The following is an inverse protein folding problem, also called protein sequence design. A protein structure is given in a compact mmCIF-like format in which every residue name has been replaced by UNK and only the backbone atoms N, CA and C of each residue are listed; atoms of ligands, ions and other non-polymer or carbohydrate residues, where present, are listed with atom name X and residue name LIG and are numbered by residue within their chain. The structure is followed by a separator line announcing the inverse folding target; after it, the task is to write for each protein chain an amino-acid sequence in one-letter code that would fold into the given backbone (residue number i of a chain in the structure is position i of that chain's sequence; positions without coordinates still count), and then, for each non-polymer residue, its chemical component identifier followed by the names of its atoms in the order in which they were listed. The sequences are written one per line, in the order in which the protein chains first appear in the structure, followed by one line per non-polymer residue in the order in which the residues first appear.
data_IF_962786566204
#
_entry.id   IF_962786566204
#
_cell.length_a   1.000
_cell.length_b   1.000
_cell.length_c   1.000
_cell.angle_alpha   90.00
_cell.angle_beta   90.00
_cell.angle_gamma   90.00
#
_symmetry.space_group_name_H-M   'P 1'
#
loop_
_entity.id
_entity.type
_entity.pdbx_description
1 polymer ?
#
# COMPACT_ATOMS: atom_id res chain seq x y z
N UNK A 1 8.17 4.82 -95.00
CA UNK A 1 9.21 3.36 -94.96
C UNK A 1 10.14 3.95 -93.84
N UNK A 2 9.99 3.35 -92.49
CA UNK A 2 10.92 3.13 -91.28
C UNK A 2 12.27 3.23 -91.60
N UNK A 3 12.98 3.94 -91.25
CA UNK A 3 14.15 3.39 -90.47
C UNK A 3 14.33 4.59 -89.10
N UNK A 4 14.87 4.27 -87.87
CA UNK A 4 15.25 5.12 -86.55
C UNK A 4 16.65 5.43 -86.45
N UNK A 5 17.07 6.45 -85.73
CA UNK A 5 18.43 6.61 -85.02
C UNK A 5 18.33 6.62 -83.74
N UNK A 6 19.51 5.78 -83.25
CA UNK A 6 19.56 6.05 -81.79
C UNK A 6 19.41 7.25 -81.02
N UNK A 7 19.03 7.63 -79.85
CA UNK A 7 19.62 8.42 -79.06
C UNK A 7 19.46 7.95 -77.75
N UNK A 8 20.85 8.21 -76.57
CA UNK A 8 21.39 7.39 -75.60
C UNK A 8 20.66 8.37 -74.35
N UNK A 9 19.92 7.94 -73.42
CA UNK A 9 19.79 7.99 -72.56
C UNK A 9 20.65 8.00 -71.17
N UNK A 10 21.16 9.50 -70.34
CA UNK A 10 21.37 9.50 -68.86
C UNK A 10 20.67 9.37 -68.16
N UNK A 11 21.10 8.41 -67.03
CA UNK A 11 20.15 7.79 -66.33
C UNK A 11 21.30 8.61 -65.13
N UNK A 12 20.31 9.73 -64.49
CA UNK A 12 21.51 10.49 -62.90
C UNK A 12 20.39 9.67 -61.75
N UNK A 13 21.20 9.21 -60.51
CA UNK A 13 21.00 8.34 -60.04
C UNK A 13 20.95 9.59 -58.68
N UNK A 14 19.91 9.54 -57.99
CA UNK A 14 19.56 10.47 -56.75
C UNK A 14 19.57 9.31 -55.47
N UNK A 15 20.59 9.78 -54.86
CA UNK A 15 20.83 9.19 -53.58
C UNK A 15 20.08 9.67 -52.71
N UNK A 16 19.14 9.83 -52.19
CA UNK A 16 18.04 9.68 -51.46
C UNK A 16 18.94 9.37 -49.79
N UNK A 17 19.69 9.93 -49.31
CA UNK A 17 19.67 9.67 -47.71
C UNK A 17 18.55 9.83 -46.76
N UNK A 18 17.83 8.74 -46.11
CA UNK A 18 17.02 8.99 -45.10
C UNK A 18 17.54 9.35 -44.15
N UNK A 19 17.32 10.18 -43.76
CA UNK A 19 17.58 10.54 -42.31
C UNK A 19 16.43 9.76 -41.05
N UNK A 20 17.01 9.04 -40.91
CA UNK A 20 16.03 8.09 -39.91
C UNK A 20 15.46 8.97 -38.39
N UNK A 21 13.94 8.90 -37.96
CA UNK A 21 13.62 9.77 -36.80
C UNK A 21 14.12 9.65 -35.92
N UNK A 22 14.83 9.88 -34.86
CA UNK A 22 15.32 9.38 -33.66
C UNK A 22 14.01 8.96 -32.96
N UNK A 23 14.36 7.13 -32.91
CA UNK A 23 13.85 6.74 -31.87
C UNK A 23 13.48 7.49 -30.42
N UNK A 24 12.84 8.01 -30.03
CA UNK A 24 12.38 8.01 -29.07
C UNK A 24 12.75 6.83 -27.92
N UNK A 25 14.16 7.23 -27.27
CA UNK A 25 14.80 5.83 -26.57
C UNK A 25 13.30 6.10 -25.63
N UNK A 26 12.73 4.52 -25.57
CA UNK A 26 12.38 4.37 -24.52
C UNK A 26 12.32 4.07 -23.50
N UNK A 27 12.57 4.89 -22.01
CA UNK A 27 13.45 5.09 -20.82
C UNK A 27 12.91 4.13 -20.38
N UNK A 28 13.49 2.88 -20.01
CA UNK A 28 13.05 1.75 -18.68
C UNK A 28 12.40 2.39 -17.68
N UNK A 29 10.93 2.20 -17.14
CA UNK A 29 10.63 2.78 -16.30
C UNK A 29 11.60 2.60 -14.98
N UNK A 30 11.71 4.07 -14.46
CA UNK A 30 12.37 4.06 -13.56
C UNK A 30 11.12 4.02 -11.87
N UNK A 31 11.91 3.01 -11.28
CA UNK A 31 11.03 2.91 -9.87
C UNK A 31 11.77 3.56 -8.99
N UNK A 32 10.62 4.19 -8.70
CA UNK A 32 10.59 5.26 -7.42
C UNK A 32 9.81 4.55 -6.29
N UNK A 33 10.56 4.74 -5.04
CA UNK A 33 9.98 4.42 -3.65
C UNK A 33 9.68 5.74 -3.20
N UNK A 34 8.47 5.64 -2.16
CA UNK A 34 8.07 6.79 -2.11
C UNK A 34 7.99 6.42 -0.17
N UNK A 35 8.62 6.86 0.66
CA UNK A 35 7.99 7.24 2.06
C UNK A 35 7.36 7.91 2.67
N UNK A 36 6.39 7.06 3.50
CA UNK A 36 5.79 8.41 4.53
C UNK A 36 6.41 8.34 6.04
N UNK A 37 6.01 9.29 6.70
CA UNK A 37 6.68 10.16 7.61
C UNK A 37 5.69 10.09 9.24
N UNK A 38 5.90 10.52 10.32
CA UNK A 38 5.67 10.91 11.06
C UNK A 38 6.65 12.00 11.45
N UNK A 39 5.48 12.91 11.75
CA UNK A 39 6.64 14.76 11.53
C UNK A 39 6.75 15.54 12.55
N UNK A 40 5.60 14.90 14.01
CA UNK A 40 5.38 15.41 15.02
C UNK A 40 5.57 15.00 16.23
N UNK A 41 5.63 15.17 17.75
CA UNK A 41 5.39 14.27 18.53
C UNK A 41 3.50 14.40 18.95
N UNK A 42 3.17 12.78 19.15
CA UNK A 42 1.90 12.80 19.31
C UNK A 42 2.29 12.00 20.87
N UNK A 43 3.27 12.14 21.92
CA UNK A 43 3.31 11.32 22.97
C UNK A 43 3.52 10.02 22.95
N UNK A 44 3.25 9.37 22.45
CA UNK A 44 3.42 8.16 22.33
C UNK A 44 4.80 7.47 20.83
N UNK A 45 4.91 8.78 20.10
CA UNK A 45 6.35 8.28 19.23
C UNK A 45 6.54 9.70 19.01
N UNK A 46 8.22 10.53 18.69
CA UNK A 46 8.47 11.36 18.18
C UNK A 46 9.05 11.30 16.90
N UNK A 47 7.93 12.11 16.72
CA UNK A 47 7.80 11.97 14.84
C UNK A 47 9.27 12.92 13.73
N UNK A 48 9.83 12.39 13.54
CA UNK A 48 11.87 13.17 13.17
C UNK A 48 11.52 13.48 11.67
N UNK A 49 10.14 12.61 11.30
CA UNK A 49 10.39 12.79 9.47
C UNK A 49 9.85 14.39 9.13
N UNK A 50 10.17 14.68 7.58
CA UNK A 50 10.37 15.73 6.93
C UNK A 50 8.80 15.63 5.95
N UNK A 51 7.90 14.83 6.33
CA UNK A 51 6.75 14.55 4.85
C UNK A 51 7.28 13.25 4.13
N UNK A 52 6.37 13.50 2.61
CA UNK A 52 7.25 12.31 2.00
C UNK A 52 8.50 12.59 1.18
N UNK A 53 9.08 11.09 1.63
CA UNK A 53 10.43 10.95 0.72
C UNK A 53 10.45 10.69 -0.04
N UNK A 54 11.09 10.62 -1.82
CA UNK A 54 11.25 9.73 -2.56
C UNK A 54 12.68 9.42 -2.68
N UNK A 55 12.61 8.17 -3.51
CA UNK A 55 13.84 7.72 -3.97
C UNK A 55 13.61 6.98 -5.32
N UNK A 56 14.88 7.65 -6.04
CA UNK A 56 15.28 6.76 -7.28
C UNK A 56 15.43 5.22 -6.95
N UNK A 57 14.60 3.71 -7.35
CA UNK A 57 15.22 2.98 -6.60
C UNK A 57 16.08 2.18 -8.06
N UNK A 58 17.61 1.52 -7.90
CA UNK A 58 17.84 0.79 -8.45
C UNK A 58 17.89 -0.85 -8.41
N UNK A 59 16.69 -1.28 -8.81
CA UNK A 59 16.49 -2.92 -8.93
C UNK A 59 17.53 -4.06 -9.42
N UNK A 60 18.93 -3.35 -9.58
CA UNK A 60 19.90 -4.25 -9.94
C UNK A 60 20.87 -4.39 -8.98
N UNK A 61 20.90 -3.69 -7.83
CA UNK A 61 21.92 -3.62 -6.89
C UNK A 61 20.86 -3.78 -5.29
N UNK A 62 19.95 -3.08 -5.49
CA UNK A 62 18.93 -2.49 -4.51
C UNK A 62 19.13 -1.37 -3.85
N UNK A 63 19.85 -0.70 -4.38
CA UNK A 63 20.03 0.88 -3.78
C UNK A 63 18.90 1.82 -3.75
N UNK A 64 18.99 3.14 -3.34
CA UNK A 64 17.78 3.89 -3.33
C UNK A 64 18.94 5.19 -3.24
N UNK A 65 18.71 6.06 -4.12
CA UNK A 65 19.24 7.47 -4.25
C UNK A 65 18.05 8.22 -3.82
N UNK A 66 18.80 9.09 -3.17
CA UNK A 66 17.46 10.43 -2.60
C UNK A 66 17.14 11.01 -4.07
N UNK A 67 15.83 11.60 -4.11
CA UNK A 67 15.50 11.89 -4.78
C UNK A 67 14.82 13.31 -4.43
N UNK A 68 13.93 13.53 -3.27
CA UNK A 68 13.19 14.23 -2.98
C UNK A 68 12.30 14.09 -2.34
N UNK A 69 11.98 15.32 -1.41
CA UNK A 69 10.96 15.78 0.13
C UNK A 69 10.35 16.59 -0.04
N UNK A 70 8.91 15.99 -0.05
CA UNK A 70 7.79 16.89 0.15
C UNK A 70 7.35 17.50 1.67
N UNK A 71 7.30 18.54 2.38
CA UNK A 71 6.39 18.83 3.32
C UNK A 71 5.05 18.64 3.00
N UNK A 72 3.97 17.93 3.76
CA UNK A 72 2.58 17.70 3.49
C UNK A 72 1.76 17.67 5.10
N UNK A 73 1.88 18.69 5.53
CA UNK A 73 1.29 18.88 6.72
C UNK A 73 2.11 17.88 7.87
N UNK A 74 0.96 17.77 9.04
CA UNK A 74 1.56 17.03 10.12
C UNK A 74 1.29 15.07 9.88
N UNK A 75 2.14 14.58 9.81
CA UNK A 75 2.12 13.12 10.30
C UNK A 75 1.70 12.59 8.55
N UNK A 76 1.87 12.69 7.73
CA UNK A 76 1.58 12.31 6.23
C UNK A 76 2.10 10.94 6.11
N UNK A 77 1.16 9.79 6.63
CA UNK A 77 2.09 8.61 7.08
C UNK A 77 1.80 7.30 6.40
N UNK A 78 1.25 7.86 5.12
CA UNK A 78 0.60 6.58 4.25
C UNK A 78 0.03 7.43 2.76
N UNK A 79 0.61 6.58 1.89
CA UNK A 79 1.18 6.92 0.41
C UNK A 79 0.42 5.92 -0.36
N UNK A 80 -0.45 5.51 -1.32
CA UNK A 80 -0.72 4.59 -2.68
C UNK A 80 -0.58 5.67 -3.70
N UNK A 81 -0.18 5.47 -4.94
CA UNK A 81 -0.32 5.59 -6.30
C UNK A 81 -1.42 4.69 -7.12
N UNK A 82 -1.81 5.57 -8.16
CA UNK A 82 -2.74 4.80 -9.25
C UNK A 82 -1.74 4.50 -10.01
N UNK A 83 -1.94 2.86 -10.94
CA UNK A 83 -2.06 2.27 -11.32
C UNK A 83 -2.28 3.05 -13.05
N UNK A 84 -3.16 3.49 -12.96
CA UNK A 84 -3.54 4.19 -14.43
C UNK A 84 -2.88 5.98 -14.51
N UNK A 85 -3.27 6.09 -15.62
CA UNK A 85 -2.41 8.23 -16.01
C UNK A 85 -4.19 8.13 -16.21
N UNK A 86 -4.45 9.71 -15.75
CA UNK A 86 -5.70 10.55 -15.83
C UNK A 86 -5.25 11.68 -17.15
N UNK A 87 -6.28 12.03 -17.02
CA UNK A 87 -6.70 12.81 -18.54
C UNK A 87 -5.30 13.57 -18.85
N UNK A 88 -4.50 14.07 -17.37
CA UNK A 88 -3.73 15.16 -17.65
C UNK A 88 -2.01 14.73 -17.89
N UNK A 89 -2.11 13.39 -18.21
CA UNK A 89 -1.67 12.17 -18.84
C UNK A 89 -0.37 11.70 -17.66
N UNK A 90 -0.66 12.41 -16.30
CA UNK A 90 -0.05 11.88 -15.27
C UNK A 90 -0.95 10.78 -14.27
N UNK A 91 -0.22 10.29 -13.49
CA UNK A 91 -0.71 9.53 -12.50
C UNK A 91 -0.63 9.83 -10.87
N UNK A 92 -1.56 9.76 -10.20
CA UNK A 92 -1.65 10.67 -8.67
C UNK A 92 -1.23 9.29 -8.27
N UNK A 93 -0.58 10.43 -6.79
CA UNK A 93 -0.64 10.00 -5.37
C UNK A 93 -1.42 10.07 -4.21
N UNK A 94 -2.26 9.31 -3.70
CA UNK A 94 -2.56 9.55 -2.38
C UNK A 94 -1.88 10.10 -1.42
N UNK A 95 -2.31 10.71 -0.24
CA UNK A 95 -1.39 10.62 0.80
C UNK A 95 -1.92 10.73 1.90
N UNK A 96 -2.31 10.26 3.36
CA UNK A 96 -3.01 10.78 4.19
C UNK A 96 -2.08 11.47 5.22
N UNK A 97 -3.24 12.08 6.14
CA UNK A 97 -2.17 13.13 7.59
C UNK A 97 -3.20 12.43 8.63
N UNK A 98 -2.49 11.71 9.46
CA UNK A 98 -2.73 10.76 10.55
C UNK A 98 -2.71 12.07 11.87
N UNK A 99 -3.49 13.35 11.61
CA UNK A 99 -4.52 13.97 13.05
C UNK A 99 -5.27 13.79 13.28
N UNK A 100 -6.41 14.26 14.04
CA UNK A 100 -7.09 14.16 15.32
C UNK A 100 -8.04 15.52 15.20
N UNK A 101 -7.72 16.33 14.00
CA UNK A 101 -8.22 17.59 14.40
C UNK A 101 -9.61 18.15 14.64
N UNK A 102 -9.76 19.36 14.89
CA UNK A 102 -11.90 19.32 14.37
C UNK A 102 -12.24 20.17 13.09
N UNK A 103 -13.29 18.91 12.93
CA UNK A 103 -13.44 19.24 11.38
C UNK A 103 -14.44 20.12 11.65
N UNK A 104 -13.50 20.99 10.25
CA UNK A 104 -14.37 22.59 10.02
C UNK A 104 -15.82 21.99 9.09
N UNK A 105 -16.23 21.02 8.53
CA UNK A 105 -17.28 20.43 8.04
C UNK A 105 -18.23 19.63 8.30
N UNK A 106 -18.08 19.32 9.40
CA UNK A 106 -18.61 18.43 10.47
C UNK A 106 -18.58 19.03 11.91
N UNK A 107 -18.72 20.34 12.21
CA UNK A 107 -18.71 20.60 13.37
C UNK A 107 -18.88 19.45 14.78
N UNK A 108 -17.83 19.73 16.10
CA UNK A 108 -18.17 18.62 17.22
C UNK A 108 -17.70 17.09 17.02
N UNK A 109 -16.96 16.80 15.15
CA UNK A 109 -16.15 15.80 14.88
C UNK A 109 -15.15 16.22 14.87
N UNK A 110 -14.33 14.54 14.81
CA UNK A 110 -12.90 14.80 14.51
C UNK A 110 -12.04 14.50 12.79
N UNK A 111 -11.48 15.18 12.23
CA UNK A 111 -10.44 14.53 11.25
C UNK A 111 -9.43 14.72 11.31
N UNK A 112 -8.98 13.43 10.13
CA UNK A 112 -7.23 14.15 9.79
C UNK A 112 -8.01 14.72 8.27
N UNK A 113 -6.87 14.55 7.51
CA UNK A 113 -7.09 14.86 5.95
C UNK A 113 -6.09 13.65 4.84
N UNK A 114 -6.88 14.09 3.24
CA UNK A 114 -5.96 13.11 2.72
C UNK A 114 -6.13 14.05 1.66
N UNK A 115 -4.97 13.96 0.83
CA UNK A 115 -4.32 15.06 -0.09
C UNK A 115 -4.25 13.68 -1.59
N UNK A 116 -4.79 14.56 -3.04
CA UNK A 116 -4.12 14.12 -4.30
C UNK A 116 -2.69 15.12 -5.17
N UNK A 117 -1.78 13.78 -5.11
CA UNK A 117 -0.33 14.81 -6.05
C UNK A 117 0.16 14.29 -6.93
N UNK A 118 0.51 15.33 -7.69
CA UNK A 118 1.51 14.67 -8.72
C UNK A 118 2.89 14.47 -8.56
N UNK A 119 3.39 13.75 -9.30
CA UNK A 119 5.45 13.62 -9.11
C UNK A 119 5.97 14.33 -9.96
N UNK A 120 6.62 15.35 -9.62
CA UNK A 120 7.32 16.41 -10.42
C UNK A 120 9.24 16.14 -10.91
N UNK A 121 9.75 16.69 -12.24
CA UNK A 121 10.81 16.05 -12.36
C UNK A 121 12.12 15.98 -11.49
N UNK A 122 11.93 17.14 -9.96
CA UNK A 122 12.72 16.83 -8.70
C UNK A 122 12.45 15.70 -7.76
N UNK A 123 11.46 14.94 -8.17
CA UNK A 123 11.44 13.99 -7.02
C UNK A 123 10.49 14.62 -5.98
N UNK A 124 9.65 15.87 -5.84
CA UNK A 124 8.53 16.42 -5.14
C UNK A 124 7.15 16.01 -5.68
N UNK A 125 6.52 16.24 -4.33
CA UNK A 125 5.20 15.79 -4.96
C UNK A 125 4.95 17.45 -5.08
N UNK A 126 3.61 17.44 -5.98
CA UNK A 126 2.90 18.64 -6.16
C UNK A 126 1.26 18.54 -6.01
N UNK A 127 0.58 19.44 -4.92
CA UNK A 127 -0.66 19.48 -4.60
C UNK A 127 -1.72 19.24 -5.42
N UNK A 128 -2.41 18.40 -5.84
CA UNK A 128 -3.60 19.35 -6.52
C UNK A 128 -5.10 19.71 -5.83
N UNK A 129 -5.06 18.78 -4.52
CA UNK A 129 -6.21 18.98 -3.57
C UNK A 129 -5.89 18.46 -2.25
N UNK A 130 -6.55 18.70 -1.41
CA UNK A 130 -7.32 18.14 0.28
C UNK A 130 -8.35 17.95 0.56
N UNK A 131 -9.00 17.54 1.07
CA UNK A 131 -10.19 16.84 2.11
C UNK A 131 -9.94 16.57 3.21
N UNK A 132 -10.86 16.71 4.03
CA UNK A 132 -11.25 16.07 5.71
C UNK A 132 -11.60 14.93 4.83
N UNK A 133 -11.01 14.06 5.81
CA UNK A 133 -11.51 12.37 5.95
C UNK A 133 -12.59 12.22 6.54
N UNK A 134 -13.37 12.77 7.43
CA UNK A 134 -14.44 13.41 8.33
C UNK A 134 -14.31 11.86 9.44
N UNK A 135 -13.09 11.59 9.61
CA UNK A 135 -12.57 10.92 10.97
C UNK A 135 -11.13 11.23 11.12
N UNK A 136 -11.06 10.87 12.70
CA UNK A 136 -9.76 10.72 13.31
C UNK A 136 -9.01 10.20 13.03
N UNK A 137 -7.70 10.44 12.87
CA UNK A 137 -6.28 9.33 13.05
C UNK A 137 -6.58 8.37 11.05
N UNK A 138 -6.62 8.89 10.20
CA UNK A 138 -6.47 8.10 8.98
C UNK A 138 -5.30 7.60 8.75
N UNK A 139 -5.58 6.13 8.47
CA UNK A 139 -3.93 4.97 8.93
C UNK A 139 -4.05 4.12 7.42
N UNK A 140 -5.13 4.35 6.20
CA UNK A 140 -4.73 3.48 4.89
C UNK A 140 -5.32 4.00 3.59
N UNK A 141 -5.06 4.02 2.72
CA UNK A 141 -5.36 4.27 1.78
C UNK A 141 -5.86 3.18 0.50
N UNK A 142 -6.91 2.77 -0.06
CA UNK A 142 -7.31 1.98 -1.04
C UNK A 142 -7.82 2.65 -2.34
N UNK A 143 -7.58 2.25 -3.58
CA UNK A 143 -8.14 2.69 -4.71
C UNK A 143 -9.05 1.79 -4.94
N UNK A 144 -10.30 1.73 -5.34
CA UNK A 144 -11.21 0.99 -6.50
C UNK A 144 -10.29 0.14 -8.03
N UNK A 145 -10.94 -0.72 -7.88
CA UNK A 145 -9.98 -2.11 -9.11
C UNK A 145 -9.86 -0.81 -10.45
N UNK A 146 -11.23 0.01 -10.73
CA UNK A 146 -10.84 0.78 -11.62
C UNK A 146 -10.67 2.15 -10.99
N UNK A 147 -9.68 2.41 -10.20
CA UNK A 147 -9.83 3.61 -10.00
C UNK A 147 -9.97 5.15 -10.19
N UNK A 148 -11.35 4.33 -9.62
CA UNK A 148 -12.35 6.00 -9.75
C UNK A 148 -12.99 6.03 -8.55
N UNK A 149 -12.48 5.54 -7.68
CA UNK A 149 -12.51 5.78 -5.85
C UNK A 149 -11.78 5.31 -4.58
N UNK A 150 -11.31 6.19 -4.13
CA UNK A 150 -10.02 6.41 -3.08
C UNK A 150 -11.30 5.85 -1.46
N UNK A 151 -10.59 5.00 -0.86
CA UNK A 151 -11.36 4.68 0.73
C UNK A 151 -10.53 4.89 1.50
N UNK A 152 -10.71 5.52 2.77
CA UNK A 152 -9.25 6.13 3.71
C UNK A 152 -10.37 5.48 5.02
N UNK A 153 -9.26 4.51 5.36
CA UNK A 153 -9.31 3.80 6.54
C UNK A 153 -9.17 4.81 7.72
N UNK A 154 -10.20 5.46 8.96
CA UNK A 154 -9.87 6.26 9.72
C UNK A 154 -9.85 5.18 11.10
N UNK A 155 -8.77 5.32 12.04
CA UNK A 155 -8.10 4.34 12.86
C UNK A 155 -9.43 5.03 14.23
N UNK A 156 -9.94 5.97 14.33
CA UNK A 156 -10.84 6.50 14.84
C UNK A 156 -12.33 5.96 14.78
N UNK A 157 -12.55 4.97 13.84
CA UNK A 157 -13.03 3.86 13.88
C UNK A 157 -14.16 4.40 12.61
N UNK A 158 -13.98 4.52 12.07
CA UNK A 158 -14.87 5.19 10.76
C UNK A 158 -14.42 4.84 9.05
N UNK A 159 -14.93 4.74 8.10
CA UNK A 159 -14.60 4.59 6.70
C UNK A 159 -15.37 5.67 6.13
N UNK A 160 -14.57 6.17 4.98
CA UNK A 160 -14.87 7.51 3.94
C UNK A 160 -14.37 7.03 2.62
N UNK A 161 -15.30 7.35 2.11
CA UNK A 161 -15.18 7.35 0.23
C UNK A 161 -14.95 8.64 -0.51
N UNK A 162 -14.25 8.45 -1.55
CA UNK A 162 -14.24 9.97 -2.18
C UNK A 162 -14.14 9.18 -4.00
N UNK A 163 -15.54 10.18 -4.53
CA UNK A 163 -14.95 9.81 -6.05
C UNK A 163 -13.81 10.18 -7.03
N UNK A 164 -13.03 9.68 -7.47
CA UNK A 164 -12.01 10.67 -7.96
C UNK A 164 -12.58 11.86 -9.67
N UNK A 165 -11.76 12.77 -9.64
CA UNK A 165 -12.37 13.46 -10.52
C UNK A 165 -11.62 13.07 -12.27
N UNK A 166 -11.34 13.58 -13.53
CA UNK A 166 -10.75 13.52 -14.30
C UNK A 166 -9.70 13.65 -14.34
N UNK A 167 -8.65 14.27 -13.38
CA UNK A 167 -7.42 14.74 -13.28
C UNK A 167 -7.01 14.02 -12.33
N UNK A 168 -7.59 12.70 -11.51
CA UNK A 168 -7.40 12.24 -10.04
C UNK A 168 -7.24 13.02 -9.22
N UNK A 169 -7.96 14.43 -9.09
CA UNK A 169 -8.25 14.77 -7.81
C UNK A 169 -9.41 14.63 -6.91
N UNK A 170 -9.21 14.58 -6.10
CA UNK A 170 -10.29 13.93 -5.19
C UNK A 170 -11.75 14.93 -5.24
N UNK A 171 -13.23 14.18 -5.29
CA UNK A 171 -14.41 14.83 -5.78
C UNK A 171 -14.44 14.81 -4.14
N UNK A 172 -15.65 15.39 -4.03
CA UNK A 172 -16.49 15.53 -2.58
C UNK A 172 -17.15 14.20 -2.08
N UNK A 173 -17.05 14.07 -1.12
CA UNK A 173 -17.15 12.38 -0.13
C UNK A 173 -18.39 12.54 -0.20
N UNK A 174 -18.30 10.99 -0.89
CA UNK A 174 -19.38 10.14 -1.27
C UNK A 174 -20.16 9.31 -0.43
N UNK A 175 -19.58 9.07 0.80
CA UNK A 175 -19.97 7.96 1.49
C UNK A 175 -18.74 8.02 2.73
N UNK A 176 -19.59 7.88 4.24
CA UNK A 176 -19.04 8.11 5.53
C UNK A 176 -19.90 6.90 6.45
N UNK A 177 -19.07 6.07 7.27
CA UNK A 177 -19.66 5.64 7.99
C UNK A 177 -19.09 5.13 9.51
N UNK A 178 -19.63 5.24 10.38
CA UNK A 178 -19.16 4.95 11.89
C UNK A 178 -18.97 3.69 12.46
N UNK A 179 -18.27 3.05 13.09
CA UNK A 179 -18.35 1.71 13.82
C UNK A 179 -17.85 1.85 15.16
N UNK A 180 -18.27 2.85 16.47
CA UNK A 180 -18.25 3.06 17.91
C UNK A 180 -17.98 1.79 18.70
N UNK A 181 -18.44 0.54 17.79
CA UNK A 181 -18.11 -0.75 18.80
C UNK A 181 -16.71 -1.38 18.83
N UNK A 182 -16.20 -1.38 19.92
CA UNK A 182 -14.94 -2.39 20.33
C UNK A 182 -15.88 -3.71 20.58
N UNK A 183 -14.94 -5.00 20.55
CA UNK A 183 -14.71 -5.91 20.84
C UNK A 183 -14.89 -5.97 22.69
N UNK A 184 -14.17 -5.44 23.44
CA UNK A 184 -14.14 -4.98 24.61
C UNK A 184 -12.92 -6.10 25.22
N UNK A 185 -12.01 -6.77 24.35
CA UNK A 185 -10.93 -7.74 25.06
C UNK A 185 -9.63 -7.28 25.49
N UNK A 186 -9.31 -6.53 24.61
CA UNK A 186 -8.11 -6.22 25.13
C UNK A 186 -8.41 -4.42 24.83
N UNK A 187 -8.86 -3.64 26.02
CA UNK A 187 -9.36 -2.35 26.32
C UNK A 187 -8.75 -1.29 25.82
N UNK A 188 -6.99 -1.48 25.86
CA UNK A 188 -6.64 -0.03 25.18
C UNK A 188 -6.80 0.42 24.02
N UNK A 189 -6.71 -1.25 23.59
CA UNK A 189 -7.07 -1.15 21.51
C UNK A 189 -8.20 -1.21 21.00
N UNK A 190 -9.11 -1.85 21.64
CA UNK A 190 -10.44 -2.39 21.77
C UNK A 190 -11.66 -2.28 22.09
N UNK A 191 -11.58 -1.13 22.79
CA UNK A 191 -12.54 0.02 23.64
C UNK A 191 -13.75 0.24 22.41
N UNK A 192 -13.42 1.00 21.19
CA UNK A 192 -14.52 1.04 20.08
C UNK A 192 -13.73 0.58 18.98
N UNK A 193 -14.47 0.97 17.64
CA UNK A 193 -14.05 0.05 16.58
C UNK A 193 -12.80 1.00 15.84
N UNK A 194 -11.61 0.43 15.47
CA UNK A 194 -10.49 1.33 14.81
C UNK A 194 -10.37 0.73 13.37
N UNK A 195 -10.69 1.18 12.50
CA UNK A 195 -10.68 0.89 10.83
C UNK A 195 -9.01 0.68 10.53
N UNK A 196 -8.61 -0.24 10.40
CA UNK A 196 -6.78 0.11 10.19
C UNK A 196 -6.94 0.10 8.76
N UNK A 197 -7.33 -0.96 8.05
CA UNK A 197 -7.30 -0.56 5.90
C UNK A 197 -8.62 -1.62 5.48
N UNK A 198 -8.53 -0.51 3.86
CA UNK A 198 -9.23 -1.58 3.53
C UNK A 198 -8.44 -1.94 2.05
N UNK A 199 -9.31 -3.76 1.51
CA UNK A 199 -8.49 -4.45 0.63
C UNK A 199 -9.55 -4.28 -0.37
N UNK A 200 -9.68 -4.23 -1.80
CA UNK A 200 -10.79 -4.19 -2.41
C UNK A 200 -10.33 -6.20 -3.09
N UNK A 201 -11.73 -6.97 -2.71
CA UNK A 201 -11.38 -7.97 -3.38
C UNK A 201 -11.22 -8.22 -5.32
N UNK A 202 -10.67 -8.94 -5.29
CA UNK A 202 -10.30 -9.34 -6.74
C UNK A 202 -11.20 -9.15 -7.89
N UNK A 203 -11.28 -8.56 -8.75
CA UNK A 203 -11.98 -8.19 -10.04
C UNK A 203 -13.47 -8.27 -9.70
N UNK A 204 -13.64 -7.21 -8.71
CA UNK A 204 -14.80 -7.55 -8.21
C UNK A 204 -15.29 -6.12 -7.07
N UNK A 205 -16.19 -6.02 -6.91
CA UNK A 205 -17.30 -4.55 -6.54
C UNK A 205 -17.33 -4.84 -4.80
N UNK A 206 -16.33 -5.65 -4.28
CA UNK A 206 -16.64 -5.56 -2.98
C UNK A 206 -15.21 -5.23 -2.09
N UNK A 207 -15.18 -4.74 -1.16
CA UNK A 207 -13.92 -4.43 -0.73
C UNK A 207 -14.58 -4.63 1.00
N UNK A 208 -13.19 -5.19 1.83
CA UNK A 208 -13.16 -5.53 3.68
C UNK A 208 -12.38 -4.50 3.82
N UNK A 209 -12.69 -4.44 5.14
CA UNK A 209 -12.07 -2.89 5.79
C UNK A 209 -11.75 -4.45 7.61
N UNK A 210 -10.43 -3.92 7.64
CA UNK A 210 -9.88 -4.31 8.81
C UNK A 210 -10.17 -3.46 10.09
N UNK A 211 -11.48 -3.75 11.02
CA UNK A 211 -11.69 -3.65 12.67
C UNK A 211 -11.07 -4.36 13.66
N UNK A 212 -9.75 -3.19 13.78
CA UNK A 212 -9.12 -3.69 14.80
C UNK A 212 -9.75 -4.05 15.94
N UNK A 213 -10.22 -2.92 16.13
CA UNK A 213 -11.49 -2.55 17.44
C UNK A 213 -12.14 -3.66 18.03
N UNK A 214 -12.85 -3.83 16.77
CA UNK A 214 -14.09 -4.94 16.83
C UNK A 214 -13.68 -6.38 16.80
N UNK A 215 -12.45 -6.78 16.13
CA UNK A 215 -12.35 -8.04 15.85
C UNK A 215 -12.96 -8.62 14.63
N UNK A 216 -13.15 -7.64 13.58
CA UNK A 216 -13.82 -8.25 12.64
C UNK A 216 -13.35 -7.64 11.25
N UNK A 217 -13.76 -8.39 10.19
CA UNK A 217 -13.34 -8.67 8.52
C UNK A 217 -14.95 -7.67 8.62
N UNK A 218 -15.51 -6.21 8.30
CA UNK A 218 -16.06 -6.00 7.75
C UNK A 218 -16.07 -6.04 6.22
N UNK A 219 -17.53 -6.52 5.75
CA UNK A 219 -17.34 -6.76 4.00
C UNK A 219 -18.56 -5.44 3.84
N UNK A 220 -18.32 -5.02 2.62
CA UNK A 220 -18.76 -3.83 1.63
C UNK A 220 -19.29 -4.43 0.09
N UNK A 221 -20.26 -3.98 -0.39
CA UNK A 221 -20.27 -3.82 -1.90
C UNK A 221 -20.41 -2.38 -2.38
N UNK A 222 -19.51 -1.85 -3.54
CA UNK A 222 -19.91 -0.67 -3.82
C UNK A 222 -21.31 -1.22 -5.10
N UNK A 223 -21.71 0.45 -4.99
CA UNK A 223 -23.03 1.10 -5.49
C UNK A 223 -22.71 2.11 -6.35
N UNK A 224 -22.45 1.52 -7.59
CA UNK A 224 -21.64 2.58 -8.44
C UNK A 224 -22.21 3.63 -8.77
N UNK A 225 -23.74 3.50 -9.18
CA UNK A 225 -25.19 4.40 -9.13
C UNK A 225 -25.08 5.82 -8.44
N UNK A 226 -25.33 4.83 -6.57
CA UNK A 226 -24.99 5.87 -5.95
C UNK A 226 -23.72 6.47 -4.82
N UNK A 227 -22.98 5.52 -5.86
CA UNK A 227 -21.35 6.13 -5.38
C UNK A 227 -21.34 6.10 -4.16
N UNK A 228 -21.27 4.84 -2.92
CA UNK A 228 -21.53 4.26 -1.87
C UNK A 228 -20.90 2.56 -1.33
N UNK A 229 -20.92 2.29 0.30
CA UNK A 229 -20.70 1.43 0.06
C UNK A 229 -21.80 0.91 1.27
N UNK A 230 -22.58 -0.78 0.06
CA UNK A 230 -23.25 -1.25 0.70
C UNK A 230 -23.19 -2.47 2.08
N UNK A 231 -22.73 -2.26 3.27
CA UNK A 231 -22.67 -3.47 4.21
C UNK A 231 -23.14 -5.04 3.83
N UNK A 232 -21.99 -5.71 3.98
CA UNK A 232 -22.39 -6.98 4.06
C UNK A 232 -21.95 -7.65 5.09
N UNK A 233 -22.58 -9.52 5.00
CA UNK A 233 -22.14 -9.83 6.23
C UNK A 233 -20.81 -9.51 6.79
N UNK A 234 -19.75 -9.00 8.47
CA UNK A 234 -18.72 -9.42 8.16
C UNK A 234 -18.07 -10.58 8.67
N UNK A 235 -16.68 -10.98 9.17
CA UNK A 235 -16.37 -12.42 9.34
C UNK A 235 -15.73 -11.99 10.61
N UNK A 236 -16.19 -12.59 11.66
CA UNK A 236 -15.78 -12.29 12.63
C UNK A 236 -14.37 -13.14 12.99
N UNK A 237 -13.28 -12.23 13.73
CA UNK A 237 -12.16 -13.35 13.89
C UNK A 237 -11.83 -13.22 15.43
N UNK A 238 -10.95 -14.58 16.24
CA UNK A 238 -11.12 -14.90 17.32
C UNK A 238 -11.08 -13.67 18.37
N UNK A 239 -11.50 -13.20 19.79
CA UNK A 239 -11.67 -12.40 20.33
C UNK A 239 -9.75 -11.91 20.88
N UNK A 240 -9.58 -11.14 20.59
CA UNK A 240 -8.33 -10.25 21.06
C UNK A 240 -7.34 -10.23 20.06
N UNK A 241 -7.82 -10.99 18.51
CA UNK A 241 -7.14 -11.03 17.32
C UNK A 241 -6.69 -9.28 16.90
N UNK A 242 -7.55 -8.17 17.04
CA UNK A 242 -6.98 -7.17 16.48
C UNK A 242 -6.75 -7.09 14.84
N UNK A 243 -7.74 -7.43 13.85
CA UNK A 243 -7.52 -7.37 12.07
C UNK A 243 -6.66 -6.18 11.74
N UNK A 244 -6.06 -6.26 11.10
CA UNK A 244 -4.79 -5.17 10.65
C UNK A 244 -4.74 -4.63 9.18
N UNK A 245 -4.08 -5.66 8.44
CA UNK A 245 -3.94 -5.30 7.45
C UNK A 245 -4.16 -6.84 6.32
N UNK A 246 -4.32 -6.51 4.97
CA UNK A 246 -4.92 -7.76 4.41
C UNK A 246 -4.01 -8.01 2.87
N UNK A 247 -3.48 -8.90 2.36
CA UNK A 247 -3.26 -9.33 1.30
C UNK A 247 -3.90 -10.03 0.15
N UNK A 248 -3.55 -9.91 -0.58
CA UNK A 248 -4.30 -10.97 -2.11
C UNK A 248 -3.30 -11.56 -2.64
N UNK A 249 -4.01 -13.02 -2.71
CA UNK A 249 -3.11 -13.79 -3.66
C UNK A 249 -3.30 -13.69 -5.05
N UNK A 250 -2.13 -13.46 -6.09
CA UNK A 250 -2.37 -13.24 -7.19
C UNK A 250 -3.29 -14.60 -7.92
N UNK A 251 -3.68 -15.40 -7.38
CA UNK A 251 -4.51 -16.36 -8.17
C UNK A 251 -5.95 -16.27 -8.00
N UNK A 252 -6.02 -14.98 -7.16
CA UNK A 252 -7.45 -14.45 -6.69
C UNK A 252 -8.31 -15.15 -5.79
N UNK A 253 -8.10 -16.18 -5.11
CA UNK A 253 -8.77 -17.08 -4.30
C UNK A 253 -8.64 -17.12 -3.30
N UNK A 254 -7.31 -16.53 -2.22
CA UNK A 254 -7.06 -16.69 -1.31
C UNK A 254 -6.91 -15.31 -0.30
N UNK A 255 -7.15 -14.57 0.99
CA UNK A 255 -6.71 -13.10 1.14
C UNK A 255 -6.03 -14.06 2.35
N UNK A 256 -5.00 -13.36 2.91
CA UNK A 256 -4.45 -13.46 4.20
C UNK A 256 -4.71 -12.22 5.34
N UNK A 257 -4.65 -12.01 6.00
CA UNK A 257 -5.03 -11.38 7.43
C UNK A 257 -3.94 -10.78 8.33
N UNK A 258 -2.99 -10.19 8.53
CA UNK A 258 -2.47 -9.94 10.09
C UNK A 258 -3.67 -9.69 10.81
N UNK A 259 -2.86 -9.87 11.75
CA UNK A 259 -4.05 -9.56 13.29
C UNK A 259 -2.93 -8.91 13.93
N UNK A 260 -2.94 -7.78 14.50
CA UNK A 260 -1.77 -7.15 15.51
C UNK A 260 -1.93 -7.19 16.83
N UNK A 261 -2.96 -7.89 17.17
CA UNK A 261 -2.48 -8.03 18.94
C UNK A 261 -2.47 -9.16 19.17
N UNK A 262 -2.60 -10.13 18.28
CA UNK A 262 -2.45 -11.44 18.58
C UNK A 262 -1.20 -12.02 17.88
N UNK A 263 -0.58 -11.32 17.19
CA UNK A 263 0.54 -11.60 16.36
C UNK A 263 0.39 -13.23 15.53
N UNK A 264 -0.92 -13.11 14.61
CA UNK A 264 -1.19 -14.28 13.60
C UNK A 264 -1.69 -13.93 12.41
N UNK A 265 -1.42 -14.37 11.71
CA UNK A 265 -2.05 -14.44 9.92
C UNK A 265 -2.69 -15.96 9.81
N UNK A 266 -4.23 -15.45 9.82
CA UNK A 266 -5.42 -15.97 9.36
C UNK A 266 -5.11 -15.90 7.57
N UNK A 267 -5.51 -17.14 7.15
CA UNK A 267 -5.39 -18.10 5.92
C UNK A 267 -7.14 -17.65 5.38
N UNK A 268 -7.53 -17.10 4.12
CA UNK A 268 -9.38 -17.31 3.64
C UNK A 268 -8.95 -17.59 2.44
N UNK A 269 -10.45 -18.25 2.53
CA UNK A 269 -10.64 -18.76 0.96
C UNK A 269 -11.75 -17.12 0.65
N UNK A 270 -11.68 -16.97 -0.88
CA UNK A 270 -12.18 -16.20 -1.68
C UNK A 270 -13.41 -17.03 -2.25
N UNK A 271 -14.64 -16.61 -1.49
CA UNK A 271 -15.94 -17.07 -2.67
C UNK A 271 -15.64 -16.38 -4.09
N UNK A 272 -15.66 -17.17 -5.06
CA UNK A 272 -15.47 -16.80 -6.55
C UNK A 272 -16.83 -15.92 -7.09
N UNK A 273 -17.84 -16.72 -6.62
CA UNK A 273 -19.00 -15.99 -7.02
C UNK A 273 -19.98 -15.21 -6.12
N UNK A 274 -19.26 -15.19 -4.84
CA UNK A 274 -20.26 -13.74 -3.77
C UNK A 274 -19.04 -12.63 -4.12
N UNK A 275 -17.58 -13.36 -4.57
CA UNK A 275 -16.74 -12.01 -3.93
C UNK A 275 -16.56 -11.83 -2.18
N UNK A 276 -16.63 -12.76 -1.35
CA UNK A 276 -16.79 -12.77 -0.04
C UNK A 276 -15.85 -13.46 0.55
N UNK A 277 -14.98 -12.76 1.46
CA UNK A 277 -14.16 -13.99 2.34
C UNK A 277 -15.41 -14.87 2.96
N UNK A 278 -14.64 -16.79 2.83
CA UNK A 278 -14.50 -17.08 3.78
C UNK A 278 -15.58 -16.97 5.25
N UNK A 279 -16.36 -17.41 6.23
CA UNK A 279 -16.81 -17.14 7.53
C UNK A 279 -15.61 -17.29 8.59
N UNK A 280 -14.72 -18.42 8.14
CA UNK A 280 -13.53 -19.03 9.26
C UNK A 280 -12.19 -18.47 8.05
N UNK A 281 -11.13 -18.46 9.13
CA UNK A 281 -9.95 -18.90 8.37
C UNK A 281 -10.00 -20.27 7.94
N UNK A 282 -9.28 -20.82 6.90
CA UNK A 282 -8.64 -22.15 7.24
C UNK A 282 -7.18 -22.63 7.79
N UNK A 283 -7.12 -21.44 8.43
CA UNK A 283 -5.62 -21.81 9.02
C UNK A 283 -5.50 -20.26 9.51
N UNK A 284 -5.11 -20.70 11.04
CA UNK A 284 -4.11 -19.80 12.31
C UNK A 284 -2.42 -19.89 12.10
N UNK A 285 -2.17 -19.13 12.26
CA UNK A 285 -0.50 -18.71 12.26
C UNK A 285 -0.03 -18.22 13.11
N UNK A 286 0.80 -18.20 13.90
CA UNK A 286 1.77 -17.18 14.82
C UNK A 286 3.08 -16.72 13.34
N UNK A 287 3.01 -14.88 14.05
CA UNK A 287 4.28 -14.49 13.29
C UNK A 287 5.49 -14.39 14.45
N UNK A 288 5.37 -15.19 15.21
CA UNK A 288 6.56 -15.36 16.32
C UNK A 288 7.17 -16.41 16.53
N UNK A 289 8.68 -16.51 16.61
CA UNK A 289 8.82 -17.72 17.75
C UNK A 289 8.67 -18.62 18.90
N UNK A 290 8.09 -19.32 19.11
CA UNK A 290 7.06 -20.06 20.04
C UNK A 290 7.56 -19.71 21.39
N UNK A 291 9.39 -19.71 21.29
CA UNK A 291 9.67 -19.03 22.87
C UNK A 291 9.61 -17.78 23.39
N UNK A 292 9.53 -16.43 21.83
CA UNK A 292 8.98 -15.24 22.26
C UNK A 292 7.83 -14.79 23.53
N UNK A 293 8.85 -14.39 24.15
CA UNK A 293 7.89 -13.84 25.36
C UNK A 293 7.67 -12.28 25.92
N UNK A 294 8.27 -11.41 25.13
CA UNK A 294 8.33 -9.92 25.25
C UNK A 294 6.86 -9.24 24.62
N UNK A 295 6.56 -8.17 24.57
CA UNK A 295 5.46 -7.67 23.87
C UNK A 295 5.82 -7.22 22.32
N UNK A 296 4.72 -8.25 21.55
CA UNK A 296 5.16 -7.67 19.86
C UNK A 296 3.55 -7.24 19.50
N UNK A 297 3.79 -6.28 18.09
CA UNK A 297 2.21 -6.31 17.73
C UNK A 297 2.72 -6.46 16.25
N UNK A 298 1.89 -7.20 15.44
CA UNK A 298 2.25 -7.59 13.99
C UNK A 298 1.85 -5.97 13.58
N UNK A 299 2.35 -5.76 12.40
CA UNK A 299 2.24 -4.56 11.63
C UNK A 299 1.75 -4.85 10.34
N UNK A 300 2.58 -5.10 9.09
CA UNK A 300 2.58 -5.05 7.60
C UNK A 300 2.10 -6.36 6.80
N UNK A 301 1.79 -6.74 6.04
CA UNK A 301 1.70 -7.84 4.89
C UNK A 301 1.73 -7.93 3.19
N UNK A 302 2.98 -8.65 3.56
CA UNK A 302 2.88 -8.48 1.56
C UNK A 302 3.39 -9.96 1.36
N UNK A 303 3.26 -10.36 -0.11
CA UNK A 303 3.76 -11.36 -0.77
C UNK A 303 4.40 -11.21 -1.73
N UNK A 304 6.09 -12.44 -1.32
CA UNK A 304 6.74 -12.14 -2.81
C UNK A 304 6.10 -11.78 -4.56
N UNK A 305 6.70 -11.05 -5.57
CA UNK A 305 6.27 -11.07 -6.60
C UNK A 305 5.80 -12.22 -7.59
N UNK A 306 6.39 -13.26 -7.31
CA UNK A 306 5.99 -14.76 -7.82
C UNK A 306 5.24 -15.43 -6.90
N UNK A 307 4.46 -14.31 -5.92
CA UNK A 307 3.45 -15.09 -5.12
C UNK A 307 3.20 -16.17 -4.54
N UNK A 308 4.29 -16.64 -4.38
CA UNK A 308 4.86 -18.22 -3.34
C UNK A 308 5.62 -17.92 -1.99
N UNK A 309 5.42 -16.74 -1.43
CA UNK A 309 6.01 -16.56 0.18
C UNK A 309 4.91 -15.20 0.19
N UNK A 310 5.36 -14.93 1.55
CA UNK A 310 4.22 -14.56 2.79
C UNK A 310 5.27 -13.59 3.75
N UNK A 311 5.11 -12.28 3.99
CA UNK A 311 5.83 -12.18 4.91
C UNK A 311 5.05 -11.04 5.49
N UNK A 312 5.34 -10.58 6.54
CA UNK A 312 4.44 -9.59 7.46
C UNK A 312 5.65 -9.30 9.13
N UNK A 313 5.66 -7.48 9.29
CA UNK A 313 6.32 -7.53 10.75
C UNK A 313 6.32 -7.77 11.74
N UNK A 314 6.98 -7.75 12.51
CA UNK A 314 6.84 -7.63 13.93
C UNK A 314 6.83 -6.57 14.95
N UNK A 315 6.54 -5.70 15.32
CA UNK A 315 6.42 -4.41 16.08
C UNK A 315 7.44 -5.26 17.44
N UNK A 316 8.42 -5.11 17.93
CA UNK A 316 9.03 -5.51 19.35
C UNK A 316 10.06 -6.60 19.41
N UNK A 317 9.21 -7.76 18.69
CA UNK A 317 10.25 -8.75 18.03
C UNK A 317 11.25 -8.19 17.01
N UNK A 318 10.62 -7.12 16.23
CA UNK A 318 11.75 -6.42 15.19
C UNK A 318 12.42 -6.94 14.21
N UNK A 319 11.60 -8.01 13.59
CA UNK A 319 11.64 -8.85 12.26
C UNK A 319 10.56 -8.89 11.35
N UNK A 320 10.86 -9.69 10.05
CA UNK A 320 10.01 -9.83 9.18
C UNK A 320 10.32 -11.01 9.51
N UNK A 321 8.77 -12.23 9.88
CA UNK A 321 8.31 -13.38 9.54
C UNK A 321 7.78 -13.68 8.13
N UNK A 322 8.72 -14.95 7.98
CA UNK A 322 8.71 -15.68 6.37
C UNK A 322 7.95 -16.89 6.82
N UNK A 323 6.61 -17.05 5.77
CA UNK A 323 5.86 -17.93 5.08
C UNK A 323 6.36 -18.94 3.61
N UNK A 324 6.19 -19.48 3.05
CA UNK A 324 6.76 -20.63 2.12
C UNK A 324 4.23 -20.73 2.09
N UNK A 325 4.16 -20.55 0.74
CA UNK A 325 2.64 -20.58 0.54
C UNK A 325 2.56 -21.86 0.17
N UNK A 326 1.44 -23.05 0.28
CA UNK A 326 1.09 -24.11 -0.22
C UNK A 326 0.05 -23.44 -1.49
N UNK A 327 0.77 -23.91 -3.05
CA UNK A 327 0.09 -23.59 -3.87
C UNK A 327 -1.39 -24.14 -4.28
N UNK A 328 -1.62 -25.22 -3.52
CA UNK A 328 -3.06 -26.18 -3.88
C UNK A 328 -4.07 -25.09 -2.98
N UNK A 329 -3.82 -24.59 -1.79
CA UNK A 329 -4.78 -24.61 -0.61
C UNK A 329 -4.48 -23.00 0.18
N UNK A 330 -3.50 -22.48 -0.27
CA UNK A 330 -3.03 -21.41 -0.02
C UNK A 330 -2.29 -21.23 1.72
N UNK A 331 -2.43 -22.10 2.43
CA UNK A 331 -2.05 -22.55 3.69
C UNK A 331 -0.39 -21.86 4.10
N UNK A 332 0.24 -21.59 5.12
CA UNK A 332 1.29 -21.20 5.03
C UNK A 332 1.85 -22.18 6.04
N UNK A 333 3.32 -22.17 6.29
CA UNK A 333 4.10 -22.52 6.46
C UNK A 333 5.89 -21.87 6.91
N UNK A 334 5.88 -21.24 8.41
CA UNK A 334 6.83 -20.80 8.75
C UNK A 334 8.43 -21.51 8.14
N UNK A 335 8.88 -20.31 7.38
CA UNK A 335 10.61 -20.31 7.06
C UNK A 335 11.25 -19.50 8.13
N UNK A 336 10.47 -19.08 9.01
CA UNK A 336 11.83 -18.62 10.15
C UNK A 336 11.44 -17.17 10.16
N UNK A 337 12.26 -16.35 10.77
CA UNK A 337 12.46 -14.92 10.72
C UNK A 337 13.67 -14.33 10.84
N UNK A 338 13.65 -12.74 9.92
CA UNK A 338 14.69 -11.82 9.74
C UNK A 338 14.54 -10.78 10.46
N UNK A 339 15.48 -10.26 11.12
CA UNK A 339 15.86 -9.19 11.85
C UNK A 339 15.68 -7.49 10.88
N UNK A 340 15.00 -7.34 11.51
CA UNK A 340 14.88 -5.70 10.45
C UNK A 340 15.82 -4.34 10.82
N UNK A 341 17.04 -5.26 11.43
CA UNK A 341 18.13 -4.56 11.68
C UNK A 341 17.83 -3.32 12.64
N UNK A 342 16.55 -2.51 12.81
CA UNK A 342 16.04 -1.49 13.41
C UNK A 342 14.94 -1.85 14.61
N UNK A 343 14.09 -1.01 14.87
CA UNK A 343 12.81 -1.18 15.73
C UNK A 343 11.75 -0.62 15.20
N UNK A 344 10.75 -1.51 15.26
CA UNK A 344 9.32 -1.25 15.42
C UNK A 344 9.17 -0.88 13.87
N UNK A 345 9.38 -2.32 13.11
CA UNK A 345 8.92 -2.59 11.79
C UNK A 345 7.70 -2.31 11.18
N UNK A 346 6.97 -1.00 10.63
CA UNK A 346 5.70 -1.09 10.70
C UNK A 346 5.19 -0.96 9.30
N UNK A 347 6.22 -0.50 9.00
CA UNK A 347 5.96 -0.73 6.98
C UNK A 347 7.06 -1.24 6.17
N UNK A 348 6.86 -2.22 5.02
CA UNK A 348 7.48 -2.58 4.44
C UNK A 348 7.25 -2.87 3.08
N UNK A 349 7.88 -2.61 2.14
CA UNK A 349 7.46 -3.47 0.42
C UNK A 349 8.05 -4.37 0.28
N UNK A 350 7.54 -4.72 -0.82
CA UNK A 350 8.22 -5.81 -2.20
C UNK A 350 7.96 -5.15 -3.28
N UNK A 351 8.91 -5.57 -4.08
CA UNK A 351 9.43 -4.71 -5.76
C UNK A 351 10.40 -5.63 -6.24
N UNK A 352 9.51 -6.73 -7.24
CA UNK A 352 10.35 -7.50 -7.86
C UNK A 352 11.22 -8.86 -6.73
N UNK A 353 12.44 -9.01 -6.43
CA UNK A 353 13.41 -9.77 -5.90
C UNK A 353 13.87 -8.59 -4.70
N UNK A 354 12.97 -7.19 -4.07
CA UNK A 354 13.67 -6.74 -3.09
C UNK A 354 12.37 -6.49 -1.78
N UNK A 355 12.98 -6.56 -0.57
CA UNK A 355 12.25 -6.06 0.54
C UNK A 355 12.45 -5.19 0.72
N UNK A 356 12.09 -4.14 1.30
CA UNK A 356 12.64 -2.77 1.97
C UNK A 356 11.67 -2.44 3.08
N UNK A 357 11.97 -2.13 4.00
CA UNK A 357 11.71 -2.09 5.18
C UNK A 357 12.05 -0.89 6.07
N UNK A 358 10.79 -0.20 6.60
CA UNK A 358 10.84 0.95 7.50
C UNK A 358 11.18 1.16 9.18
N UNK A 359 11.97 1.06 9.68
CA UNK A 359 12.07 0.67 11.38
C UNK A 359 11.78 2.50 11.69
N UNK A 360 10.32 2.17 12.28
CA UNK A 360 9.88 3.60 12.50
C UNK A 360 10.34 4.12 14.26
N UNK A 361 10.93 3.46 14.86
CA UNK A 361 11.62 4.06 16.04
C UNK A 361 13.01 4.34 16.28
N UNK A 362 14.09 3.56 15.19
CA UNK A 362 15.23 3.74 14.94
C UNK A 362 15.57 4.89 13.90
N UNK A 363 14.34 5.33 13.06
CA UNK A 363 15.04 6.46 12.05
C UNK A 363 15.44 5.71 10.95
N UNK A 364 15.58 4.47 10.40
CA UNK A 364 16.23 3.95 9.55
C UNK A 364 15.52 3.18 8.44
N UNK A 365 16.04 2.89 7.25
CA UNK A 365 15.40 1.67 6.22
C UNK A 365 16.73 0.82 5.81
N UNK A 366 16.15 -0.38 6.01
CA UNK A 366 17.37 -1.61 5.08
C UNK A 366 16.78 -2.39 3.80
N UNK A 367 18.21 -2.69 3.11
CA UNK A 367 17.39 -3.41 1.65
C UNK A 367 17.19 -4.91 1.90
N UNK A 368 16.69 -5.86 1.74
CA UNK A 368 17.23 -7.32 1.48
C UNK A 368 16.99 -8.04 0.34
N UNK A 369 17.80 -8.63 -0.25
CA UNK A 369 17.48 -9.39 -1.55
C UNK A 369 16.57 -10.58 -1.37
N UNK A 370 15.05 -10.84 -1.62
CA UNK A 370 14.32 -12.08 -1.71
C UNK A 370 14.96 -13.34 -2.14
N UNK A 371 15.32 -13.99 -2.05
CA UNK A 371 15.51 -15.34 -2.62
C UNK A 371 14.26 -15.98 -3.04
N UNK A 372 14.00 -15.56 -4.62
CA UNK A 372 12.70 -16.12 -5.25
C UNK A 372 12.52 -17.59 -5.40
N UNK A 373 13.39 -18.61 -4.92
CA UNK A 373 12.95 -19.84 -5.00
C UNK A 373 12.98 -20.49 -3.48
N UNK A 374 13.51 -19.68 -2.30
CA UNK A 374 13.56 -20.10 -0.44
C UNK A 374 12.50 -19.19 0.10
N UNK A 375 12.35 -17.72 -0.63
CA UNK A 375 11.48 -16.86 0.60
C UNK A 375 12.60 -16.50 1.66
N UNK A 376 13.81 -16.37 1.22
CA UNK A 376 14.66 -16.13 2.51
C UNK A 376 15.07 -15.23 2.01
N UNK A 377 15.07 -14.05 2.86
CA UNK A 377 15.97 -12.43 2.89
C UNK A 377 17.40 -12.47 3.36
N UNK A 378 18.00 -11.92 2.45
CA UNK A 378 19.65 -11.68 2.49
C UNK A 378 20.04 -10.46 2.39
N UNK A 379 19.79 -9.72 3.73
CA UNK A 379 20.71 -8.20 4.01
C UNK A 379 21.55 -7.98 2.97
N UNK A 380 21.48 -6.92 1.82
CA UNK A 380 22.15 -6.34 0.62
C UNK A 380 23.63 -6.11 1.44
N UNK A 381 23.30 -4.75 2.04
CA UNK A 381 24.50 -3.56 2.90
C UNK A 381 24.14 -2.46 2.76
N UNK A 382 22.75 -2.19 1.90
CA UNK A 382 22.23 -1.07 1.40
C UNK A 382 21.22 -0.66 3.21
N UNK A 383 21.60 0.43 3.96
CA UNK A 383 20.61 0.97 4.76
C UNK A 383 20.54 2.77 4.34
N UNK A 384 19.28 3.26 4.78
CA UNK A 384 19.58 4.63 5.39
C UNK A 384 18.79 5.44 6.09
N UNK A 385 19.37 6.62 6.53
CA UNK A 385 18.19 7.52 7.65
C UNK A 385 17.27 8.12 6.99
N UNK A 386 16.32 7.96 7.85
CA UNK A 386 14.75 8.42 7.28
C UNK A 386 14.00 8.26 8.84
N UNK A 387 13.62 9.57 9.07
CA UNK A 387 12.80 10.24 9.89
C UNK A 387 11.76 9.23 10.21
N UNK A 388 11.04 8.35 11.32
CA UNK A 388 10.09 8.00 11.72
C UNK A 388 8.92 7.57 10.56
N UNK A 389 9.92 7.01 9.60
CA UNK A 389 9.18 5.95 8.20
C UNK A 389 8.36 5.28 8.53
N UNK A 390 7.16 4.68 7.58
CA UNK A 390 6.31 3.63 8.41
C UNK A 390 5.00 3.09 7.39
N UNK A 391 5.19 4.22 5.89
CA UNK A 391 4.95 3.39 4.71
C UNK A 391 5.53 3.43 3.86
N UNK A 392 5.79 2.10 2.92
CA UNK A 392 6.37 2.63 2.22
C UNK A 392 5.86 2.19 0.15
N UNK A 393 5.78 2.49 -0.69
CA UNK A 393 5.06 2.51 -1.84
C UNK A 393 6.21 2.59 -2.70
N UNK A 394 6.17 1.47 -3.55
CA UNK A 394 6.78 1.47 -5.25
C UNK A 394 6.20 1.50 -6.53
N UNK A 395 6.41 2.27 -7.32
CA UNK A 395 5.83 2.31 -8.48
C UNK A 395 6.86 2.73 -9.77
N UNK A 396 6.55 2.30 -11.04
CA UNK A 396 7.84 3.07 -12.13
C UNK A 396 6.73 4.22 -12.83
N UNK A 397 7.66 4.92 -12.71
CA UNK A 397 7.52 6.65 -13.24
C UNK A 397 8.35 6.96 -14.62
#
# INVERSE_FOLDING_TARGET
MHLPTLALTLVAAVTGALAGSPQQQQSNPQPILFAATYTRDEGWINGTGKGIYTYKFDTTDGSLTPWGVTPLGINPMYVQGTTKTFKTGERVIYAINAVSDESKKHPGTQTGFVSALTLNDDGTLELLNTLETHGGSPTHISLSPQEDFVVISNYGGSLTMFPLNADGSLAKESFHQEFPKGSKVVMDQQASGHIHSTTWLPNSKNVVAANLGSDELLQFKLDEKKQTLKTLKAVNRPPGSGPRHMALHPNGKIAYVVDEISNTVGVFNIDKKAALLSKTALQKISTLPKDFKNTSTSADIHLSSNGKFLYTSNRGHDSIAMFKINENDGTLTSLGFESTRGNVPRGFTVYGDWLIVANQNSNDMYVFAVNSKTGLLKYTGNSYEIGTAVCLYVAEY
#
